data_IF_965892618018
#
_entry.id   IF_965892618018
#
_cell.length_a   1.000
_cell.length_b   1.000
_cell.length_c   1.000
_cell.angle_alpha   90.00
_cell.angle_beta   90.00
_cell.angle_gamma   90.00
#
_symmetry.space_group_name_H-M   'P 1'
#
loop_
_entity.id
_entity.type
_entity.pdbx_description
1 polymer ?
#
# COMPACT_ATOMS: atom_id res chain seq x y z
N UNK A 1 22.42 -52.15 4.09
CA UNK A 1 21.34 -51.43 3.58
C UNK A 1 21.93 -50.26 3.86
N UNK A 2 22.27 -49.07 3.22
CA UNK A 2 22.75 -47.52 3.72
C UNK A 2 21.20 -46.64 3.11
N UNK A 3 20.94 -46.40 4.28
CA UNK A 3 19.55 -45.30 3.72
C UNK A 3 20.87 -43.76 2.90
N UNK A 4 20.21 -43.66 2.07
CA UNK A 4 21.10 -42.63 1.54
C UNK A 4 19.90 -41.41 1.82
N UNK A 5 20.40 -40.30 2.59
CA UNK A 5 20.34 -39.42 3.55
C UNK A 5 19.74 -38.38 1.93
N UNK A 6 18.03 -38.16 1.70
CA UNK A 6 17.83 -37.25 0.73
C UNK A 6 18.13 -35.81 0.87
N UNK A 7 19.25 -35.02 0.01
CA UNK A 7 19.78 -33.87 0.37
C UNK A 7 18.62 -33.13 0.50
N UNK A 8 17.77 -32.58 1.57
CA UNK A 8 16.87 -31.18 2.30
C UNK A 8 16.94 -29.88 1.06
N UNK A 9 16.09 -29.89 0.61
CA UNK A 9 15.77 -28.72 -0.49
C UNK A 9 16.25 -27.48 0.11
N UNK A 10 16.88 -26.63 -0.56
CA UNK A 10 17.46 -25.39 0.10
C UNK A 10 16.20 -24.61 0.28
N UNK A 11 16.07 -24.57 1.33
CA UNK A 11 14.70 -23.46 1.91
C UNK A 11 15.23 -21.91 1.42
N UNK A 12 14.91 -21.58 0.13
CA UNK A 12 15.07 -20.28 -0.10
C UNK A 12 14.67 -19.44 0.98
N UNK A 13 15.33 -19.70 2.08
CA UNK A 13 15.12 -18.47 3.16
C UNK A 13 16.24 -17.44 3.02
N UNK A 14 15.61 -16.15 3.11
CA UNK A 14 16.58 -14.76 3.26
C UNK A 14 17.63 -14.98 4.69
N UNK A 15 18.86 -14.97 4.41
CA UNK A 15 20.49 -14.99 5.78
C UNK A 15 19.88 -13.99 6.26
N UNK A 16 19.68 -14.01 7.87
CA UNK A 16 19.49 -13.18 8.63
C UNK A 16 20.00 -11.72 8.57
N UNK A 17 21.48 -12.07 8.32
CA UNK A 17 21.84 -10.32 7.83
C UNK A 17 21.25 -9.58 6.62
N UNK A 18 21.10 -10.41 5.58
CA UNK A 18 20.32 -9.75 4.40
C UNK A 18 19.05 -8.98 5.07
N UNK A 19 17.96 -10.06 5.93
CA UNK A 19 17.15 -9.59 6.35
C UNK A 19 17.19 -8.33 6.89
N UNK A 20 18.01 -8.30 7.87
CA UNK A 20 18.36 -6.71 8.81
C UNK A 20 19.00 -5.68 7.53
N UNK A 21 19.30 -6.14 6.84
CA UNK A 21 20.06 -5.28 5.56
C UNK A 21 19.06 -4.49 4.99
N UNK A 22 18.28 -5.39 4.13
CA UNK A 22 17.01 -5.18 3.15
C UNK A 22 16.07 -5.03 3.94
N UNK A 23 15.46 -5.14 5.52
CA UNK A 23 15.03 -4.68 6.44
C UNK A 23 14.99 -3.14 6.53
N UNK A 24 16.16 -2.84 6.57
CA UNK A 24 16.37 -1.53 7.07
C UNK A 24 16.32 -0.28 6.14
N UNK A 25 16.53 -0.60 4.61
CA UNK A 25 16.70 -0.32 3.48
C UNK A 25 15.24 0.34 2.46
N UNK A 26 15.86 1.89 2.91
CA UNK A 26 13.82 2.74 2.88
C UNK A 26 13.96 2.23 0.95
N UNK A 27 15.69 2.30 0.32
CA UNK A 27 15.16 2.75 -1.41
C UNK A 27 15.09 1.16 -2.06
N UNK A 28 15.25 -0.27 -1.19
CA UNK A 28 15.02 -1.24 -1.41
C UNK A 28 13.33 -1.22 -1.46
N UNK A 29 12.90 -0.74 -0.47
CA UNK A 29 11.59 -0.80 0.03
C UNK A 29 10.74 0.40 -1.10
N UNK A 30 11.13 1.34 -1.47
CA UNK A 30 10.98 2.01 -2.59
C UNK A 30 10.70 2.09 -4.18
N UNK A 31 11.72 1.07 -4.35
CA UNK A 31 11.74 0.47 -5.83
C UNK A 31 10.78 -1.20 -5.50
N UNK A 32 10.27 -1.85 -4.37
CA UNK A 32 9.11 -2.45 -4.48
C UNK A 32 7.66 -1.90 -4.47
N UNK A 33 8.00 -1.08 -3.90
CA UNK A 33 6.56 -0.14 -3.95
C UNK A 33 6.32 0.48 -5.76
N UNK A 34 7.12 0.75 -6.31
CA UNK A 34 7.06 1.22 -8.00
C UNK A 34 6.46 -0.10 -8.19
N UNK A 35 7.70 -1.33 -8.27
CA UNK A 35 7.33 -2.79 -8.94
C UNK A 35 5.72 -2.93 -8.85
N UNK A 36 5.32 -3.01 -7.37
CA UNK A 36 3.34 -3.41 -7.28
C UNK A 36 2.86 -2.36 -8.34
N UNK A 37 3.22 -1.03 -8.12
CA UNK A 37 2.27 0.29 -8.76
C UNK A 37 1.87 -0.38 -10.11
N UNK A 38 3.37 -0.67 -10.50
CA UNK A 38 3.41 -0.82 -11.86
C UNK A 38 2.28 -1.98 -12.27
N UNK A 39 2.27 -3.06 -11.37
CA UNK A 39 1.07 -3.95 -11.55
C UNK A 39 -0.56 -3.50 -11.52
N UNK A 40 -0.77 -2.54 -10.95
CA UNK A 40 -1.37 -2.18 -10.32
C UNK A 40 -2.02 -1.14 -11.40
N UNK A 41 -1.51 -0.19 -12.03
CA UNK A 41 -1.66 0.44 -13.40
C UNK A 41 -1.97 -0.63 -14.09
N UNK A 42 -1.36 -1.45 -15.29
CA UNK A 42 -1.75 -2.41 -15.68
C UNK A 42 -2.82 -3.36 -15.38
N UNK A 43 -3.68 -3.88 -14.16
CA UNK A 43 -4.74 -4.40 -13.82
C UNK A 43 -5.77 -2.40 -13.88
N UNK A 44 -5.42 -1.86 -13.79
CA UNK A 44 -6.02 -0.56 -14.12
C UNK A 44 -6.58 -0.03 -15.42
N UNK A 45 -5.65 -0.47 -16.30
CA UNK A 45 -5.54 -0.42 -17.56
C UNK A 45 -7.04 -1.63 -18.59
N UNK A 46 -6.70 -2.72 -17.86
CA UNK A 46 -7.45 -3.47 -17.96
C UNK A 46 -8.77 -3.02 -17.90
N UNK A 47 -8.94 -2.67 -16.38
CA UNK A 47 -10.02 -2.57 -16.41
C UNK A 47 -11.20 -1.41 -17.22
N UNK A 48 -10.20 -0.27 -17.31
CA UNK A 48 -10.43 1.23 -17.92
C UNK A 48 -10.63 0.38 -19.71
N UNK A 49 -10.40 -0.32 -20.17
CA UNK A 49 -11.28 -1.04 -20.68
C UNK A 49 -11.98 -1.67 -21.27
N UNK A 50 -12.30 -2.81 -20.31
CA UNK A 50 -13.41 -3.66 -19.92
C UNK A 50 -14.61 -3.02 -19.50
N UNK A 51 -14.62 -1.73 -18.84
CA UNK A 51 -15.99 -1.20 -18.09
C UNK A 51 -17.01 -0.53 -19.15
N UNK A 52 -16.48 -0.07 -20.68
CA UNK A 52 -17.43 0.43 -21.04
C UNK A 52 -17.93 -0.53 -22.19
N UNK A 53 -17.86 -1.49 -22.06
CA UNK A 53 -18.18 -2.79 -22.78
C UNK A 53 -19.01 -3.20 -22.08
N UNK A 54 -18.73 -3.57 -20.52
CA UNK A 54 -19.62 -3.83 -19.17
C UNK A 54 -20.97 -3.19 -19.17
N UNK A 55 -20.71 -1.92 -19.67
CA UNK A 55 -21.63 -0.99 -19.00
C UNK A 55 -23.04 -0.25 -20.03
N UNK A 56 -22.04 -1.09 -21.73
CA UNK A 56 -23.28 -1.01 -22.78
C UNK A 56 -24.11 -2.43 -22.99
N UNK A 57 -23.06 -3.85 -22.57
CA UNK A 57 -23.81 -4.72 -22.34
C UNK A 57 -24.85 -4.74 -20.93
N UNK A 58 -24.67 -4.33 -20.08
CA UNK A 58 -25.85 -3.73 -19.17
C UNK A 58 -27.15 -3.22 -19.17
N UNK A 59 -27.16 -2.12 -20.14
CA UNK A 59 -27.52 -0.87 -20.30
C UNK A 59 -28.62 -1.77 -21.60
N UNK A 60 -28.27 -2.70 -22.03
CA UNK A 60 -28.54 -3.32 -23.49
C UNK A 60 -29.50 -4.91 -22.79
N UNK A 61 -29.82 -5.27 -21.27
CA UNK A 61 -29.93 -6.77 -20.76
C UNK A 61 -29.25 -7.57 -21.79
N UNK A 62 -27.89 -7.96 -22.32
CA UNK A 62 -27.09 -8.60 -22.71
C UNK A 62 -26.66 -10.27 -21.94
N UNK A 63 -27.13 -11.15 -22.72
CA UNK A 63 -26.73 -12.69 -21.84
C UNK A 63 -26.00 -12.20 -20.99
N UNK A 64 -24.56 -11.84 -21.40
CA UNK A 64 -23.60 -11.95 -20.96
C UNK A 64 -23.21 -10.56 -20.23
N UNK A 65 -23.77 -9.83 -19.73
CA UNK A 65 -24.06 -8.49 -18.84
C UNK A 65 -23.10 -9.00 -17.81
N UNK A 66 -23.66 -9.73 -16.80
CA UNK A 66 -22.93 -10.14 -15.62
C UNK A 66 -21.74 -10.53 -15.66
N UNK A 67 -21.00 -11.54 -16.78
CA UNK A 67 -19.73 -11.88 -16.50
C UNK A 67 -19.01 -10.61 -17.22
N UNK A 68 -19.16 -9.93 -17.65
CA UNK A 68 -18.40 -8.52 -18.09
C UNK A 68 -18.68 -7.62 -16.89
N UNK A 69 -19.22 -7.50 -16.41
CA UNK A 69 -19.10 -6.80 -15.28
C UNK A 69 -18.50 -7.18 -13.89
N UNK A 70 -18.67 -8.74 -14.09
CA UNK A 70 -17.53 -9.27 -12.52
C UNK A 70 -16.26 -9.44 -13.48
N UNK A 71 -16.11 -9.45 -15.07
CA UNK A 71 -14.37 -9.35 -15.30
C UNK A 71 -14.05 -7.78 -14.46
N UNK A 72 -14.80 -6.61 -15.38
CA UNK A 72 -14.50 -5.30 -15.20
C UNK A 72 -14.39 -5.40 -13.78
N UNK A 73 -14.96 -5.78 -12.74
CA UNK A 73 -15.35 -5.74 -11.46
C UNK A 73 -13.87 -6.44 -10.87
N UNK A 74 -12.93 -7.31 -10.89
CA UNK A 74 -12.32 -8.08 -10.96
C UNK A 74 -10.67 -7.56 -10.86
N UNK A 75 -10.49 -6.61 -12.22
CA UNK A 75 -10.05 -5.92 -12.57
C UNK A 75 -9.96 -4.83 -11.71
N UNK A 76 -10.44 -3.61 -11.59
CA UNK A 76 -10.40 -2.37 -10.41
C UNK A 76 -9.95 -3.09 -9.26
N UNK A 77 -11.00 -4.41 -8.55
CA UNK A 77 -10.62 -4.43 -7.17
C UNK A 77 -9.11 -4.80 -6.88
N UNK A 78 -8.67 -5.88 -8.52
CA UNK A 78 -7.33 -6.25 -7.98
C UNK A 78 -6.53 -4.61 -7.94
N UNK A 79 -6.80 -4.18 -8.51
CA UNK A 79 -6.02 -3.19 -8.93
C UNK A 79 -5.82 -1.81 -7.76
N UNK A 80 -7.02 -1.83 -7.22
CA UNK A 80 -7.48 -1.19 -5.73
C UNK A 80 -6.14 -1.96 -4.35
N UNK A 81 -6.46 -3.38 -4.78
CA UNK A 81 -5.73 -3.74 -3.51
C UNK A 81 -3.83 -3.40 -3.78
N UNK A 82 -3.46 -3.90 -5.04
CA UNK A 82 -2.20 -3.35 -5.23
C UNK A 82 -1.54 -1.85 -5.21
N UNK A 83 -2.45 -1.10 -5.69
CA UNK A 83 -2.30 0.32 -5.11
C UNK A 83 -2.10 0.59 -3.39
N UNK A 84 -3.14 0.01 -2.74
CA UNK A 84 -2.94 -0.13 -1.28
C UNK A 84 -1.86 -1.00 -0.53
N UNK A 85 -1.53 -2.07 -1.65
CA UNK A 85 0.10 -2.22 -0.93
C UNK A 85 1.17 -1.52 -1.40
N UNK A 86 1.29 -0.99 -2.87
CA UNK A 86 1.52 0.22 -3.11
C UNK A 86 2.21 1.02 -2.30
N UNK A 87 0.91 2.18 -1.74
CA UNK A 87 1.15 3.10 -0.78
C UNK A 87 1.99 2.35 0.58
N UNK A 88 1.27 1.52 0.85
CA UNK A 88 1.67 0.59 2.57
C UNK A 88 3.26 0.59 2.40
N UNK A 89 3.89 0.46 1.16
CA UNK A 89 5.07 0.18 1.17
C UNK A 89 6.15 1.41 0.98
N UNK A 90 5.32 2.25 0.19
CA UNK A 90 5.68 3.69 0.45
C UNK A 90 5.39 4.87 1.35
N UNK A 91 4.65 4.32 2.43
CA UNK A 91 4.94 5.24 3.41
C UNK A 91 5.54 4.27 4.46
N UNK A 92 5.33 3.13 4.49
CA UNK A 92 7.19 2.59 5.06
C UNK A 92 8.26 2.22 4.97
N UNK A 93 8.65 2.64 3.28
CA UNK A 93 9.89 2.87 3.34
C UNK A 93 10.09 4.59 3.72
N UNK A 94 9.00 5.82 3.45
CA UNK A 94 9.32 6.91 3.75
C UNK A 94 9.78 7.25 5.34
N UNK A 95 8.80 6.28 6.28
CA UNK A 95 8.78 6.03 7.77
C UNK A 95 10.56 5.56 7.94
N UNK A 96 10.97 4.54 7.20
CA UNK A 96 12.30 3.83 7.38
C UNK A 96 13.22 4.84 7.11
N UNK A 97 13.12 5.87 6.02
CA UNK A 97 14.37 6.88 5.74
C UNK A 97 14.48 7.75 6.66
N UNK A 98 12.95 8.20 7.46
CA UNK A 98 13.31 9.87 8.15
C UNK A 98 12.75 9.23 9.76
N UNK A 99 12.41 8.26 10.21
CA UNK A 99 12.16 7.99 11.49
C UNK A 99 12.84 6.42 12.32
N UNK A 100 13.91 5.79 11.36
CA UNK A 100 14.52 4.49 11.37
C UNK A 100 14.16 4.26 13.29
N UNK A 101 14.65 4.97 13.86
CA UNK A 101 14.57 4.64 15.37
C UNK A 101 12.89 4.12 15.60
N UNK A 102 12.35 4.06 15.17
CA UNK A 102 10.50 3.79 15.52
C UNK A 102 10.47 2.38 14.80
N UNK A 103 11.54 1.79 13.88
CA UNK A 103 11.88 0.46 13.61
C UNK A 103 12.19 -0.54 14.62
N UNK A 104 11.96 -1.34 15.12
CA UNK A 104 12.32 -2.69 15.50
C UNK A 104 12.23 -3.55 14.80
N UNK A 105 13.59 -4.25 15.07
CA UNK A 105 13.98 -5.66 14.50
C UNK A 105 14.50 -6.15 15.32
N UNK A 106 14.29 -7.32 16.07
CA UNK A 106 14.90 -8.09 16.96
C UNK A 106 15.76 -9.29 16.15
N UNK A 107 16.75 -8.93 16.96
CA UNK A 107 17.89 -9.97 15.88
C UNK A 107 18.33 -11.02 17.08
N UNK A 108 18.03 -12.31 16.69
CA UNK A 108 18.95 -13.12 17.65
C UNK A 108 20.59 -13.68 17.72
N UNK A 109 21.01 -14.04 18.11
CA UNK A 109 22.49 -14.63 18.01
C UNK A 109 23.12 -15.64 18.91
N UNK A 110 24.07 -15.84 18.18
CA UNK A 110 24.33 -17.87 18.78
C UNK A 110 25.24 -17.06 19.97
N UNK A 111 25.94 -18.26 20.96
CA UNK A 111 26.80 -17.80 21.93
C UNK A 111 28.31 -17.19 21.15
N UNK A 112 27.96 -17.03 20.30
CA UNK A 112 29.38 -16.98 19.72
C UNK A 112 29.27 -15.63 18.81
N UNK A 113 27.70 -14.89 18.98
CA UNK A 113 27.73 -13.32 18.67
C UNK A 113 27.29 -12.94 16.74
N UNK A 114 26.84 -14.74 16.45
CA UNK A 114 26.55 -14.66 14.96
C UNK A 114 25.36 -14.75 15.02
N UNK A 115 24.39 -13.69 14.24
CA UNK A 115 23.24 -13.14 13.48
C UNK A 115 22.53 -14.78 13.20
N UNK A 116 21.54 -15.14 13.98
CA UNK A 116 21.11 -16.68 13.52
C UNK A 116 19.60 -16.89 12.75
N UNK A 117 18.65 -15.21 13.41
CA UNK A 117 17.31 -14.76 13.09
C UNK A 117 17.41 -13.18 13.27
N UNK A 118 16.24 -12.88 12.36
CA UNK A 118 15.55 -11.38 12.28
C UNK A 118 14.45 -11.54 12.14
N UNK A 119 13.64 -10.54 12.93
CA UNK A 119 12.02 -10.15 12.87
C UNK A 119 11.95 -9.18 13.02
N UNK A 120 11.45 -8.25 11.77
CA UNK A 120 10.65 -7.15 11.78
C UNK A 120 9.40 -7.50 13.02
N UNK A 121 9.32 -6.50 14.03
CA UNK A 121 8.63 -6.65 15.22
C UNK A 121 7.83 -5.18 15.16
N UNK A 122 8.29 -3.99 14.32
CA UNK A 122 7.40 -2.86 14.46
C UNK A 122 8.13 -2.00 13.41
N UNK A 123 7.12 -0.92 12.55
CA UNK A 123 7.55 -0.29 11.68
C UNK A 123 6.90 1.31 11.33
N UNK A 124 7.41 1.94 12.10
CA UNK A 124 6.20 3.07 12.37
C UNK A 124 5.29 3.23 13.32
N UNK A 125 4.48 2.55 13.25
CA UNK A 125 3.36 2.12 13.99
C UNK A 125 2.87 0.95 14.49
N UNK A 126 2.35 0.99 15.42
CA UNK A 126 1.74 -0.55 16.27
C UNK A 126 1.67 -1.76 15.25
N UNK A 127 1.88 -2.91 15.46
CA UNK A 127 1.95 -4.08 14.45
C UNK A 127 0.42 -4.37 14.39
N UNK A 128 -0.80 -3.83 15.35
CA UNK A 128 -2.24 -3.90 15.40
C UNK A 128 -2.95 -2.80 14.08
N UNK A 129 -2.12 -2.07 14.10
CA UNK A 129 -2.18 -1.10 12.78
C UNK A 129 -1.38 -0.96 11.65
N UNK A 130 -0.78 -1.72 11.46
CA UNK A 130 0.10 -2.17 10.50
C UNK A 130 0.01 -2.11 9.05
N UNK A 131 -0.97 -2.36 8.81
CA UNK A 131 -2.09 -2.24 7.46
C UNK A 131 -3.18 -1.01 7.30
N UNK A 132 -3.08 -0.24 8.49
CA UNK A 132 -4.11 0.67 8.45
C UNK A 132 -3.47 2.04 7.56
N UNK A 133 -3.72 2.15 6.22
CA UNK A 133 -2.71 3.08 5.47
C UNK A 133 -3.14 4.38 5.93
N UNK A 134 -4.44 5.15 6.39
CA UNK A 134 -4.56 6.32 7.32
C UNK A 134 -3.63 6.32 8.13
N UNK A 135 -3.08 5.33 9.06
CA UNK A 135 -2.12 5.73 10.41
C UNK A 135 -1.33 5.61 9.79
N UNK A 136 -0.61 5.20 8.37
CA UNK A 136 0.75 4.96 7.96
C UNK A 136 1.13 6.34 7.13
N UNK A 137 -0.02 6.67 6.78
CA UNK A 137 -0.02 8.20 5.89
C UNK A 137 0.45 9.09 6.62
N UNK A 138 -0.08 9.00 7.77
CA UNK A 138 -0.02 10.18 8.96
C UNK A 138 1.38 10.24 9.32
N UNK A 139 1.44 8.75 10.01
CA UNK A 139 2.89 8.76 10.03
C UNK A 139 3.78 9.19 9.35
N UNK A 140 3.89 9.23 7.92
CA UNK A 140 4.64 9.38 6.75
C UNK A 140 4.56 10.96 6.53
N UNK A 141 3.52 11.69 6.86
CA UNK A 141 3.28 12.97 6.60
C UNK A 141 2.70 13.61 5.31
N UNK A 142 2.05 12.17 5.07
CA UNK A 142 1.33 12.39 3.71
C UNK A 142 0.08 13.80 3.86
N UNK A 143 -0.23 14.28 4.97
CA UNK A 143 -1.34 14.78 5.47
C UNK A 143 -0.59 16.33 5.82
N UNK A 144 0.97 16.34 5.59
CA UNK A 144 1.38 17.69 6.06
C UNK A 144 0.70 18.72 5.02
N UNK A 145 0.46 19.96 5.97
CA UNK A 145 -0.05 21.45 5.53
C UNK A 145 0.60 22.46 4.92
N UNK A 146 2.02 22.10 4.94
CA UNK A 146 2.96 23.51 4.93
C UNK A 146 3.42 23.14 3.40
N UNK A 147 4.66 24.14 3.29
CA UNK A 147 5.44 24.00 2.23
C UNK A 147 5.88 22.81 1.51
N UNK A 148 5.81 22.14 0.37
CA UNK A 148 5.61 21.31 -0.31
C UNK A 148 4.54 20.59 0.17
N UNK A 149 3.45 20.32 1.10
CA UNK A 149 2.28 19.68 0.69
C UNK A 149 1.63 18.65 -0.38
N UNK A 150 1.38 17.86 -0.81
CA UNK A 150 1.28 17.03 -1.94
C UNK A 150 -0.61 17.78 -2.13
N UNK A 151 -1.54 17.50 -1.33
CA UNK A 151 -2.52 18.69 -1.93
C UNK A 151 -2.37 19.87 -1.04
N UNK A 152 -3.27 20.67 -1.13
CA UNK A 152 -3.53 21.92 -0.56
C UNK A 152 -5.10 22.61 -0.20
N UNK A 153 -6.07 22.05 -0.87
CA UNK A 153 -7.63 21.75 -0.57
C UNK A 153 -8.08 20.85 0.55
N UNK A 154 -8.65 21.27 1.44
CA UNK A 154 -9.73 20.50 1.99
C UNK A 154 -9.83 19.21 2.04
N UNK A 155 -10.84 19.45 0.83
CA UNK A 155 -11.66 18.56 0.13
C UNK A 155 -10.61 16.97 -0.47
N UNK A 156 -9.28 17.72 -0.49
CA UNK A 156 -8.39 16.76 -1.39
C UNK A 156 -8.12 16.01 0.15
N UNK A 157 -7.83 16.32 0.76
CA UNK A 157 -7.08 15.60 2.17
C UNK A 157 -8.16 14.88 2.52
N UNK A 158 -9.88 14.89 3.02
CA UNK A 158 -10.92 14.11 3.23
C UNK A 158 -11.33 13.09 2.18
N UNK A 159 -10.90 13.32 1.05
CA UNK A 159 -10.93 11.98 -0.28
C UNK A 159 -9.69 11.41 -0.02
N UNK A 160 -8.80 11.90 0.31
CA UNK A 160 -7.24 10.80 0.40
C UNK A 160 -7.74 10.25 1.43
N UNK A 161 -8.38 10.72 3.09
CA UNK A 161 -8.28 9.99 3.90
C UNK A 161 -9.11 8.84 3.69
N UNK A 162 -9.92 9.41 2.95
CA UNK A 162 -10.87 8.09 2.59
C UNK A 162 -11.05 6.96 1.38
N UNK A 163 -10.14 7.42 0.76
CA UNK A 163 -9.98 6.38 -0.15
C UNK A 163 -8.66 5.49 0.71
N UNK A 164 -7.96 5.88 1.01
CA UNK A 164 -6.77 5.00 2.05
C UNK A 164 -7.89 4.17 3.29
N UNK A 165 -8.87 4.77 3.46
CA UNK A 165 -9.72 3.87 4.38
C UNK A 165 -10.27 2.75 3.34
N UNK A 166 -10.83 3.09 2.39
CA UNK A 166 -10.86 2.37 1.17
C UNK A 166 -9.96 0.69 1.37
N UNK A 167 -9.16 1.10 1.12
CA UNK A 167 -7.78 0.46 0.34
C UNK A 167 -7.25 -0.15 1.44
N UNK A 168 -7.20 0.62 2.99
CA UNK A 168 -7.00 -0.54 4.01
C UNK A 168 -8.07 -1.94 3.98
N UNK A 169 -9.33 -1.79 3.44
CA UNK A 169 -10.20 -2.97 3.87
C UNK A 169 -10.37 -3.60 2.16
N UNK A 170 -9.91 -3.06 1.22
CA UNK A 170 -8.91 -3.68 0.14
C UNK A 170 -8.05 -5.31 0.57
N UNK A 171 -6.85 -4.55 0.97
CA UNK A 171 -5.25 -5.02 1.56
C UNK A 171 -5.80 -6.06 2.59
N UNK A 172 -6.21 -5.55 3.84
CA UNK A 172 -6.48 -6.76 4.88
C UNK A 172 -7.86 -7.91 4.82
N UNK A 173 -8.84 -7.12 3.32
CA UNK A 173 -9.99 -8.29 3.74
C UNK A 173 -10.24 -8.49 2.11
N UNK A 174 -10.36 -7.92 0.86
CA UNK A 174 -10.21 -8.75 -0.24
C UNK A 174 -9.76 -9.64 -0.88
N UNK A 175 -8.35 -8.85 -0.71
CA UNK A 175 -6.97 -9.86 -1.01
C UNK A 175 -6.90 -11.75 -0.22
N UNK A 176 -8.26 -12.12 0.58
CA UNK A 176 -8.43 -12.95 1.36
C UNK A 176 -10.15 -13.97 1.11
N UNK A 177 -10.61 -12.69 1.40
CA UNK A 177 -12.47 -13.35 1.13
C UNK A 177 -13.11 -12.80 -0.25
N UNK A 178 -13.93 -13.30 -0.87
CA UNK A 178 -14.75 -12.85 -1.96
C UNK A 178 -15.64 -12.17 -2.20
N UNK A 179 -15.44 -11.76 -0.46
CA UNK A 179 -17.34 -11.13 -0.05
C UNK A 179 -17.03 -9.72 0.98
N UNK A 180 -17.62 -8.92 0.79
CA UNK A 180 -17.57 -7.86 1.76
C UNK A 180 -17.70 -8.40 3.03
N UNK A 181 -17.76 -7.51 4.22
CA UNK A 181 -17.39 -7.82 5.92
C UNK A 181 -18.55 -8.13 6.22
N UNK A 182 -19.38 -7.44 5.41
CA UNK A 182 -20.52 -7.21 6.34
C UNK A 182 -21.80 -7.17 5.17
N UNK A 183 -22.85 -8.28 4.57
CA UNK A 183 -23.49 -8.12 3.86
C UNK A 183 -25.18 -6.96 3.52
N UNK A 184 -25.27 -6.49 2.48
CA UNK A 184 -25.49 -5.22 2.10
C UNK A 184 -25.37 -3.85 2.62
N UNK A 185 -23.84 -3.69 3.19
CA UNK A 185 -23.18 -2.79 3.33
C UNK A 185 -22.39 -2.46 1.88
N UNK A 186 -22.48 -1.95 1.14
CA UNK A 186 -21.88 -1.39 0.01
C UNK A 186 -20.91 -0.56 0.49
N UNK A 187 -19.88 -0.09 -0.13
CA UNK A 187 -19.01 0.91 0.13
C UNK A 187 -19.87 2.30 0.28
N UNK A 188 -20.02 3.43 1.15
CA UNK A 188 -20.64 4.35 0.94
C UNK A 188 -19.85 5.52 1.54
N UNK A 189 -19.11 6.29 0.40
CA UNK A 189 -18.23 7.37 0.55
C UNK A 189 -18.26 8.56 2.24
N UNK A 190 -17.64 8.75 2.50
CA UNK A 190 -18.13 10.22 3.60
C UNK A 190 -18.78 11.09 3.40
N UNK A 191 -19.63 11.80 3.95
CA UNK A 191 -20.22 13.57 3.03
C UNK A 191 -19.55 14.16 2.77
N UNK A 192 -19.44 14.75 1.73
CA UNK A 192 -18.88 15.85 1.06
C UNK A 192 -17.29 15.03 0.54
N UNK A 193 -17.43 13.71 0.23
CA UNK A 193 -16.61 12.89 -0.82
C UNK A 193 -17.41 12.42 -2.44
N UNK A 194 -16.56 12.73 -3.06
CA UNK A 194 -17.33 12.74 -4.48
C UNK A 194 -17.40 10.94 -4.33
N UNK A 195 -18.04 10.19 -4.87
CA UNK A 195 -18.50 8.66 -5.45
C UNK A 195 -17.19 8.94 -6.07
N UNK A 196 -17.35 9.33 -7.57
CA UNK A 196 -16.26 8.57 -8.46
C UNK A 196 -15.01 8.80 -7.85
N UNK A 197 -14.24 9.53 -6.83
CA UNK A 197 -12.87 9.36 -6.05
C UNK A 197 -12.82 8.04 -5.82
N UNK A 198 -13.75 6.94 -5.79
CA UNK A 198 -13.01 5.44 -5.13
C UNK A 198 -13.86 4.91 -6.86
N UNK A 199 -14.31 5.31 -8.14
CA UNK A 199 -14.18 4.92 -8.97
C UNK A 199 -13.23 4.92 -10.05
N UNK A 200 -13.55 5.34 -11.39
CA UNK A 200 -12.35 5.95 -12.39
C UNK A 200 -11.21 7.25 -12.19
N UNK A 201 -11.75 8.05 -10.94
CA UNK A 201 -10.94 9.05 -10.60
C UNK A 201 -9.94 8.39 -9.21
N UNK A 202 -10.47 7.45 -8.53
CA UNK A 202 -9.31 7.43 -7.22
C UNK A 202 -7.81 7.68 -7.66
N UNK A 203 -7.49 7.16 -9.46
CA UNK A 203 -6.05 7.75 -9.52
C UNK A 203 -5.23 9.36 -8.87
N UNK A 204 -6.50 10.13 -9.54
CA UNK A 204 -6.20 11.75 -8.89
C UNK A 204 -5.34 11.54 -7.92
N UNK A 205 -5.80 11.03 -6.85
CA UNK A 205 -5.40 10.99 -5.57
C UNK A 205 -4.14 10.40 -5.04
N UNK A 206 -4.21 9.17 -5.75
CA UNK A 206 -3.23 8.24 -5.51
C UNK A 206 -2.04 8.27 -6.01
N UNK A 207 -2.33 9.00 -7.12
CA UNK A 207 -0.55 8.66 -8.09
C UNK A 207 0.28 10.29 -7.57
N UNK A 208 -0.53 11.31 -7.36
CA UNK A 208 0.56 12.42 -6.48
C UNK A 208 1.12 12.07 -5.65
N UNK A 209 0.79 10.86 -4.52
CA UNK A 209 1.27 10.42 -3.44
C UNK A 209 2.34 9.73 -3.48
N UNK A 210 1.90 8.85 -4.37
CA UNK A 210 2.92 7.64 -4.99
C UNK A 210 3.75 8.62 -5.41
N UNK A 211 4.05 9.23 -6.25
CA UNK A 211 4.91 10.45 -7.22
C UNK A 211 5.92 10.57 -5.72
N UNK A 212 4.83 11.56 -5.02
CA UNK A 212 5.52 12.16 -3.84
C UNK A 212 6.90 11.42 -3.15
N UNK A 213 6.16 9.84 -2.66
CA UNK A 213 6.91 9.10 -1.52
C UNK A 213 7.73 8.45 -2.86
N UNK A 214 7.91 7.99 -3.90
CA UNK A 214 8.70 7.50 -4.71
C UNK A 214 9.72 8.34 -6.03
N UNK A 215 10.04 9.33 -5.37
CA UNK A 215 11.12 10.41 -5.79
C UNK A 215 12.09 9.83 -4.88
N UNK A 216 13.27 9.94 -5.21
CA UNK A 216 14.20 9.30 -4.72
C UNK A 216 14.77 10.64 -3.68
N UNK A 217 15.35 10.17 -2.38
CA UNK A 217 15.90 11.31 -1.27
C UNK A 217 16.49 12.41 -1.65
N UNK A 218 17.38 12.62 -3.06
CA UNK A 218 18.02 13.60 -3.60
C UNK A 218 17.08 15.16 -3.18
N UNK A 219 15.85 15.00 -3.31
CA UNK A 219 14.98 15.52 -2.86
C UNK A 219 14.27 15.86 -1.83
N UNK A 220 14.31 14.92 -0.63
CA UNK A 220 13.42 14.70 0.35
C UNK A 220 14.12 15.87 2.04
N UNK A 221 15.32 17.41 1.17
CA UNK A 221 14.87 18.62 2.48
C UNK A 221 14.00 18.84 2.70
N UNK A 222 12.89 18.44 2.25
CA UNK A 222 11.39 19.84 2.66
C UNK A 222 10.76 19.67 3.76
N UNK A 223 10.93 18.22 4.54
CA UNK A 223 10.34 18.18 5.79
C UNK A 223 11.25 17.95 6.96
N UNK A 224 12.03 19.55 7.30
CA UNK A 224 12.32 19.77 8.67
C UNK A 224 11.15 20.13 9.03
N UNK A 225 10.69 19.51 10.62
CA UNK A 225 9.74 20.15 11.25
C UNK A 225 10.47 21.53 11.47
N UNK A 226 9.38 23.14 11.18
CA UNK A 226 9.71 24.05 11.88
C UNK A 226 9.77 24.12 13.60
N UNK A 227 11.21 23.95 14.10
CA UNK A 227 10.84 23.52 15.34
C UNK A 227 11.28 24.54 16.17
N UNK A 228 10.11 26.02 15.86
CA UNK A 228 10.35 27.18 16.11
C UNK A 228 8.74 27.96 16.24
N UNK A 229 8.01 27.06 16.79
CA UNK A 229 6.95 27.93 17.69
C UNK A 229 6.64 27.24 18.96
N UNK A 230 7.37 27.55 19.78
CA UNK A 230 6.57 27.53 20.81
C UNK A 230 5.63 28.51 21.20
N UNK A 231 4.64 27.99 21.77
CA UNK A 231 3.39 28.85 22.37
C UNK A 231 3.46 29.08 23.77
#
# INVERSE_FOLDING_TARGET
MSRKQLGGTPTLGMDANRFVKEGSDAESWRNYARSIRRSADALWECWAEAVPDAVVAMSNEAPDADAKFESAYGYVASAQMLYGLALETAFKASILANSPETVEIQITTDGRGEVTAAELKQLGVPMSKGHDLVALATKAGAFYRGAGAIYSADSDYAALQAILGHLTDMVVWMGRYPIPRRSGQGFQPPEGVPSVAFGHRMIDWIDPVLDFFLQSPDGEAMLEPDTGATL
#
